data_IF_306169980401
#
_entry.id   IF_306169980401
#
_cell.length_a   1.000
_cell.length_b   1.000
_cell.length_c   1.000
_cell.angle_alpha   90.00
_cell.angle_beta   90.00
_cell.angle_gamma   90.00
#
_symmetry.space_group_name_H-M   'P 1'
#
loop_
_entity.id
_entity.type
_entity.pdbx_description
1 polymer ?
#
# COMPACT_ATOMS: atom_id res chain seq x y z
N UNK A 1 -12.87 17.55 -31.17
CA UNK A 1 -11.08 18.25 -30.81
C UNK A 1 -10.47 17.20 -29.94
N UNK A 2 -11.29 16.84 -29.08
CA UNK A 2 -10.65 15.50 -28.37
C UNK A 2 -10.60 14.39 -29.01
N UNK A 3 -11.20 13.69 -29.86
CA UNK A 3 -11.16 12.43 -30.57
C UNK A 3 -9.40 12.65 -31.29
N UNK A 4 -9.27 13.82 -32.23
CA UNK A 4 -8.36 14.00 -33.30
C UNK A 4 -7.31 14.04 -32.18
N UNK A 5 -6.99 15.37 -31.27
CA UNK A 5 -6.28 15.35 -30.22
C UNK A 5 -5.24 13.81 -29.58
N UNK A 6 -6.33 13.28 -28.82
CA UNK A 6 -6.06 11.67 -28.44
C UNK A 6 -5.42 11.30 -29.76
N UNK A 7 -5.76 10.70 -30.71
CA UNK A 7 -5.54 9.59 -31.94
C UNK A 7 -4.08 10.29 -32.26
N UNK A 8 -4.11 11.48 -32.54
CA UNK A 8 -2.19 11.55 -32.93
C UNK A 8 -1.55 12.09 -31.92
N UNK A 9 -1.61 11.97 -30.40
CA UNK A 9 -1.26 12.00 -29.28
C UNK A 9 -0.11 11.09 -29.59
N UNK A 10 -1.42 9.54 -29.28
CA UNK A 10 -1.15 8.26 -29.36
C UNK A 10 -0.54 7.88 -30.54
N UNK A 11 -0.22 8.12 -31.77
CA UNK A 11 -0.26 7.77 -33.07
C UNK A 11 1.86 8.23 -32.86
N UNK A 12 1.95 9.25 -32.47
CA UNK A 12 3.29 9.72 -32.25
C UNK A 12 3.69 9.01 -31.01
N UNK A 13 2.96 8.83 -29.97
CA UNK A 13 3.98 8.22 -28.54
C UNK A 13 4.19 6.03 -29.68
N UNK A 14 3.44 5.77 -29.80
CA UNK A 14 3.12 4.49 -30.27
C UNK A 14 4.70 4.06 -31.26
N UNK A 15 5.02 5.42 -31.90
CA UNK A 15 5.92 5.42 -33.50
C UNK A 15 7.47 5.99 -32.70
N UNK A 16 7.11 6.51 -31.49
CA UNK A 16 8.15 7.07 -31.19
C UNK A 16 8.79 8.21 -31.84
N UNK A 17 7.56 9.33 -32.79
CA UNK A 17 7.79 10.11 -33.01
C UNK A 17 7.44 11.22 -32.05
N UNK A 18 8.18 12.36 -32.62
CA UNK A 18 7.79 14.07 -32.37
C UNK A 18 8.23 14.57 -30.95
N UNK A 19 8.58 13.55 -29.92
CA UNK A 19 8.75 14.31 -28.93
C UNK A 19 9.70 15.30 -28.60
N UNK A 20 10.95 15.30 -29.44
CA UNK A 20 11.52 16.91 -29.58
C UNK A 20 10.85 17.86 -30.19
N UNK A 21 9.81 17.90 -30.53
CA UNK A 21 9.03 19.17 -31.22
C UNK A 21 8.14 19.84 -29.88
N UNK A 22 7.86 21.10 -30.57
CA UNK A 22 6.96 21.32 -29.34
C UNK A 22 5.14 20.92 -29.83
N UNK A 23 4.59 21.17 -28.63
CA UNK A 23 3.56 20.50 -28.67
C UNK A 23 2.43 20.83 -30.07
N UNK A 24 2.94 22.25 -29.90
CA UNK A 24 2.09 23.39 -30.69
C UNK A 24 2.67 23.20 -32.43
N UNK A 25 3.01 22.16 -32.76
CA UNK A 25 3.42 21.68 -33.83
C UNK A 25 2.89 20.61 -34.07
N UNK A 26 2.25 19.50 -33.56
CA UNK A 26 1.50 18.34 -33.09
C UNK A 26 0.28 18.50 -33.59
N UNK A 27 -0.52 19.92 -33.75
CA UNK A 27 -1.98 20.49 -33.20
C UNK A 27 -2.03 21.18 -34.49
N UNK A 28 -2.95 21.64 -35.42
CA UNK A 28 -3.31 22.85 -36.06
C UNK A 28 -4.33 23.95 -35.06
N UNK A 29 -4.33 23.49 -34.01
CA UNK A 29 -4.67 24.37 -33.25
C UNK A 29 -4.55 24.83 -31.91
N UNK A 30 -4.60 25.94 -31.21
CA UNK A 30 -4.32 26.72 -29.98
C UNK A 30 -4.60 25.67 -28.82
N UNK A 31 -3.61 25.46 -28.41
CA UNK A 31 -3.54 24.44 -27.17
C UNK A 31 -3.44 25.17 -25.93
N UNK A 32 -4.81 24.48 -25.06
CA UNK A 32 -4.35 25.35 -23.89
C UNK A 32 -3.91 24.82 -22.96
N UNK A 33 -3.45 25.74 -21.85
CA UNK A 33 -2.04 25.91 -21.11
C UNK A 33 -2.57 24.53 -20.57
N UNK A 34 -1.81 23.71 -19.65
CA UNK A 34 -1.58 22.73 -18.66
C UNK A 34 -2.44 23.53 -17.33
N UNK A 35 -3.22 22.56 -16.70
CA UNK A 35 -3.55 22.99 -14.92
C UNK A 35 -3.00 21.78 -14.63
N UNK A 36 -2.38 21.16 -14.77
CA UNK A 36 -1.54 19.75 -14.00
C UNK A 36 -0.04 20.19 -13.82
N UNK A 37 0.07 20.55 -12.47
CA UNK A 37 1.97 20.38 -12.28
C UNK A 37 2.65 19.64 -13.05
N UNK A 38 4.18 20.33 -13.54
CA UNK A 38 5.23 19.83 -14.03
C UNK A 38 5.65 18.63 -13.08
N UNK A 39 5.23 18.52 -11.82
CA UNK A 39 5.73 17.51 -10.49
C UNK A 39 5.04 16.62 -10.88
N UNK A 40 3.39 16.61 -11.26
CA UNK A 40 2.29 15.41 -10.92
C UNK A 40 2.53 14.26 -10.82
N UNK A 41 3.32 13.95 -11.67
CA UNK A 41 4.20 12.25 -12.26
C UNK A 41 4.85 12.12 -10.80
N UNK A 42 5.87 12.65 -10.63
CA UNK A 42 6.56 12.87 -9.35
C UNK A 42 5.88 12.34 -8.41
N UNK A 43 5.07 13.17 -8.26
CA UNK A 43 4.04 13.21 -6.66
C UNK A 43 3.06 12.34 -6.37
N UNK A 44 2.47 11.54 -7.71
CA UNK A 44 1.76 10.51 -8.30
C UNK A 44 2.26 9.47 -7.35
N UNK A 45 3.30 9.25 -7.96
CA UNK A 45 4.35 8.10 -7.93
C UNK A 45 4.49 8.02 -6.45
N UNK A 46 5.34 9.33 -5.80
CA UNK A 46 5.48 9.34 -4.48
C UNK A 46 4.60 9.34 -3.57
N UNK A 47 3.38 9.53 -3.78
CA UNK A 47 1.98 9.47 -2.75
C UNK A 47 1.61 8.35 -2.70
N UNK A 48 1.73 7.70 -1.60
CA UNK A 48 1.59 6.26 -0.94
C UNK A 48 -0.39 6.52 -0.71
N UNK A 49 -0.72 5.89 -1.74
CA UNK A 49 -2.04 6.24 -2.37
C UNK A 49 -2.78 6.00 -0.49
N UNK A 50 -4.32 6.94 -0.57
CA UNK A 50 -4.74 7.12 0.97
C UNK A 50 -5.74 5.30 0.64
N UNK A 51 -5.41 4.48 1.36
CA UNK A 51 -5.69 3.17 0.51
C UNK A 51 -7.76 3.25 1.62
N UNK A 52 -8.36 3.13 0.05
CA UNK A 52 -9.82 3.64 0.16
C UNK A 52 -10.04 1.70 0.88
N UNK A 53 -10.56 1.53 2.19
CA UNK A 53 -10.63 0.50 2.83
C UNK A 53 -12.23 -0.43 2.37
N UNK A 54 -12.32 -0.83 0.83
CA UNK A 54 -13.15 -1.18 0.24
C UNK A 54 -13.15 -2.98 1.07
N UNK A 55 -14.45 -2.98 2.18
CA UNK A 55 -14.64 -4.03 3.40
C UNK A 55 -15.54 -5.03 2.48
N UNK A 56 -15.27 -5.60 1.13
CA UNK A 56 -15.18 -6.59 0.22
C UNK A 56 -14.45 -7.25 -0.35
N UNK A 57 -13.03 -6.61 -0.41
CA UNK A 57 -11.95 -6.72 -0.87
C UNK A 57 -11.18 -7.97 0.36
N UNK A 58 -10.16 -9.00 -0.88
CA UNK A 58 -9.84 -10.15 0.04
C UNK A 58 -8.42 -9.97 0.50
N UNK A 59 -8.21 -10.08 1.66
CA UNK A 59 -6.71 -9.96 2.61
C UNK A 59 -5.74 -11.23 1.86
N UNK A 60 -4.73 -10.95 1.28
CA UNK A 60 -3.54 -12.09 0.98
C UNK A 60 -2.04 -11.76 1.41
N UNK A 61 -2.03 -12.45 2.46
CA UNK A 61 -0.53 -12.39 2.98
C UNK A 61 0.54 -13.55 1.69
N UNK A 62 1.69 -12.91 1.21
CA UNK A 62 2.70 -14.17 0.42
C UNK A 62 3.59 -14.32 0.91
N UNK A 63 4.18 -13.36 2.08
CA UNK A 63 5.24 -14.25 2.32
C UNK A 63 5.36 -14.81 3.37
N UNK A 64 6.74 -15.54 4.42
CA UNK A 64 6.70 -16.46 4.86
C UNK A 64 6.30 -15.67 6.24
N UNK A 65 6.38 -16.93 7.75
CA UNK A 65 6.44 -16.49 9.10
C UNK A 65 7.46 -15.66 9.18
N UNK A 66 7.58 -14.51 10.28
CA UNK A 66 8.05 -13.60 10.65
C UNK A 66 9.53 -14.71 11.83
N UNK A 67 10.65 -14.14 11.90
CA UNK A 67 10.96 -14.26 12.87
C UNK A 67 10.53 -13.54 14.07
N UNK A 68 10.27 -13.73 15.58
CA UNK A 68 9.81 -12.73 16.46
C UNK A 68 10.90 -12.94 17.92
N UNK A 69 10.85 -11.67 17.98
CA UNK A 69 11.87 -10.83 19.78
C UNK A 69 10.75 -10.54 20.49
N UNK A 70 10.80 -10.80 21.71
CA UNK A 70 9.76 -10.18 22.42
C UNK A 70 11.45 -9.21 23.43
N UNK A 71 10.48 -7.93 23.81
CA UNK A 71 10.90 -7.11 24.55
C UNK A 71 10.33 -6.43 25.37
N UNK A 72 10.72 -5.55 26.35
CA UNK A 72 10.00 -4.54 27.23
C UNK A 72 10.57 -2.75 26.43
N UNK A 73 9.57 -1.92 26.75
CA UNK A 73 9.73 -0.84 26.38
C UNK A 73 9.07 0.16 28.05
N UNK A 74 10.57 0.61 28.46
CA UNK A 74 9.74 1.60 29.86
C UNK A 74 9.14 2.79 29.29
N UNK A 75 8.25 3.34 29.35
CA UNK A 75 7.67 4.23 29.58
C UNK A 75 7.11 5.12 30.96
N UNK A 76 7.64 6.20 31.42
CA UNK A 76 6.98 6.57 32.44
C UNK A 76 7.35 5.68 33.30
N UNK A 77 8.03 4.78 33.72
CA UNK A 77 7.97 3.91 34.64
C UNK A 77 6.89 2.91 34.46
N UNK A 78 6.37 2.28 33.70
CA UNK A 78 5.57 1.48 33.18
C UNK A 78 6.20 0.73 32.08
N UNK A 79 6.45 -0.95 32.08
CA UNK A 79 7.13 -1.37 31.29
C UNK A 79 6.08 -1.99 30.17
N UNK A 80 6.17 -2.05 28.68
CA UNK A 80 4.98 -2.58 28.16
C UNK A 80 5.85 -3.81 27.40
N UNK A 81 5.18 -4.86 27.20
CA UNK A 81 5.73 -5.75 26.52
C UNK A 81 5.41 -5.38 25.08
N UNK A 82 6.41 -5.73 23.89
CA UNK A 82 6.66 -5.61 22.50
C UNK A 82 7.25 -6.53 22.32
N UNK A 83 6.79 -7.02 20.35
CA UNK A 83 7.31 -7.72 19.49
C UNK A 83 7.77 -7.22 18.44
N UNK A 84 9.30 -7.29 18.06
CA UNK A 84 9.80 -7.19 16.83
C UNK A 84 9.88 -8.39 16.13
N UNK A 85 9.15 -8.49 14.75
CA UNK A 85 8.64 -9.41 13.94
C UNK A 85 9.40 -8.89 12.66
N UNK A 86 10.68 -10.09 12.07
CA UNK A 86 11.16 -9.50 11.38
C UNK A 86 11.12 -10.47 9.89
N UNK A 87 10.60 -9.82 8.93
CA UNK A 87 10.25 -10.71 7.77
C UNK A 87 11.16 -10.27 6.64
N UNK A 88 11.93 -11.71 6.25
CA UNK A 88 12.63 -11.82 5.19
C UNK A 88 12.25 -12.46 3.80
N UNK A 89 12.63 -11.56 2.75
CA UNK A 89 12.49 -11.97 1.53
C UNK A 89 13.79 -12.14 0.90
N UNK A 90 14.04 -12.89 -0.32
CA UNK A 90 15.33 -12.91 -1.31
C UNK A 90 16.07 -11.71 -1.57
N UNK A 91 15.06 -10.62 -1.02
CA UNK A 91 16.01 -9.73 -1.40
C UNK A 91 15.72 -8.07 -0.38
N UNK A 92 14.93 -8.72 0.59
CA UNK A 92 14.91 -7.33 1.54
C UNK A 92 14.43 -7.93 3.18
N UNK A 93 14.47 -7.05 3.87
CA UNK A 93 13.55 -7.41 5.22
C UNK A 93 13.34 -6.07 5.80
N UNK A 94 12.07 -6.70 6.36
CA UNK A 94 11.05 -5.78 7.01
C UNK A 94 11.01 -6.16 8.51
N UNK A 95 11.69 -5.39 9.40
CA UNK A 95 11.16 -5.25 10.74
C UNK A 95 9.87 -4.57 11.11
N UNK A 96 9.04 -5.29 11.85
CA UNK A 96 7.43 -4.23 12.35
C UNK A 96 7.49 -4.60 14.13
N UNK A 97 8.04 -3.30 14.39
CA UNK A 97 7.67 -3.20 16.21
C UNK A 97 6.17 -2.60 16.46
N UNK A 98 5.44 -4.05 17.34
CA UNK A 98 3.88 -3.48 17.70
C UNK A 98 4.09 -4.26 19.25
N UNK A 99 3.13 -3.06 20.24
CA UNK A 99 2.42 -4.38 21.25
C UNK A 99 2.30 -5.47 21.09
N UNK A 100 2.60 -6.03 22.00
CA UNK A 100 2.31 -7.74 22.25
C UNK A 100 1.16 -8.04 21.92
N UNK A 101 -0.39 -8.05 22.07
CA UNK A 101 -1.44 -8.08 21.71
C UNK A 101 -1.72 -7.72 20.35
N UNK A 102 -1.01 -6.35 19.70
CA UNK A 102 -1.51 -6.69 18.62
C UNK A 102 -0.54 -6.87 17.39
N UNK A 103 1.05 -7.17 17.93
CA UNK A 103 1.59 -8.24 16.96
C UNK A 103 0.75 -9.65 16.83
N UNK A 104 0.79 -10.42 17.96
CA UNK A 104 0.04 -11.81 17.98
C UNK A 104 -1.50 -11.47 17.13
N UNK A 105 -2.24 -10.90 17.79
CA UNK A 105 -3.21 -10.65 16.56
C UNK A 105 -3.00 -10.73 15.01
N UNK A 106 -1.89 -9.49 14.77
CA UNK A 106 -1.36 -9.47 13.46
C UNK A 106 -0.73 -10.86 12.66
N UNK A 107 -0.05 -11.52 13.42
CA UNK A 107 0.73 -12.91 13.18
C UNK A 107 -0.88 -14.13 13.14
N UNK A 108 -1.68 -14.01 13.48
CA UNK A 108 -2.79 -14.67 13.51
C UNK A 108 -3.29 -14.16 12.23
N UNK A 109 -3.49 -13.35 11.96
CA UNK A 109 -4.35 -12.72 10.64
C UNK A 109 -3.48 -13.06 9.58
N UNK A 110 -2.16 -12.68 9.56
CA UNK A 110 -1.41 -13.29 8.22
C UNK A 110 -1.39 -14.49 8.01
N UNK A 111 -1.03 -15.58 9.22
CA UNK A 111 -1.21 -16.86 9.12
C UNK A 111 -2.44 -17.29 8.35
N UNK A 112 -3.66 -16.96 8.95
CA UNK A 112 -4.88 -17.31 8.59
C UNK A 112 -5.30 -16.33 7.11
N UNK A 113 -4.49 -15.53 6.18
CA UNK A 113 -4.73 -15.03 5.20
C UNK A 113 -3.82 -15.29 4.07
N UNK A 114 -3.48 -16.50 4.30
CA UNK A 114 -2.20 -17.11 3.32
C UNK A 114 -3.40 -16.91 1.70
N UNK A 115 -2.25 -17.06 0.73
CA UNK A 115 -2.83 -17.40 -0.65
C UNK A 115 -3.37 -18.93 -0.66
N UNK A 116 -3.43 -19.64 -0.16
CA UNK A 116 -4.08 -21.20 0.02
C UNK A 116 -5.43 -21.26 0.95
N UNK A 117 -5.33 -20.28 1.76
CA UNK A 117 -6.59 -20.25 2.69
C UNK A 117 -7.85 -20.20 1.93
N UNK A 118 -8.98 -20.70 2.97
CA UNK A 118 -10.03 -21.23 2.19
C UNK A 118 -11.13 -20.78 3.32
N UNK A 119 -11.92 -19.81 3.33
CA UNK A 119 -12.26 -18.77 2.55
C UNK A 119 -11.28 -17.72 3.02
N UNK A 120 -10.92 -16.88 1.86
CA UNK A 120 -10.57 -15.67 2.05
C UNK A 120 -10.95 -14.74 2.76
N UNK A 121 -10.24 -14.39 3.76
CA UNK A 121 -10.82 -12.83 4.52
C UNK A 121 -10.99 -12.01 4.37
N UNK A 122 -12.11 -11.02 3.84
CA UNK A 122 -12.06 -10.07 3.90
C UNK A 122 -11.41 -8.79 4.73
N UNK A 123 -11.45 -7.76 3.92
CA UNK A 123 -10.85 -6.42 5.02
C UNK A 123 -11.79 -6.26 5.94
N UNK A 124 -12.81 -6.41 6.15
CA UNK A 124 -14.37 -6.02 6.40
C UNK A 124 -14.71 -6.94 7.77
N UNK A 125 -14.40 -8.18 7.69
CA UNK A 125 -14.35 -9.39 8.52
C UNK A 125 -12.77 -9.22 9.62
N UNK A 126 -11.38 -8.56 8.88
CA UNK A 126 -10.28 -8.44 9.34
C UNK A 126 -10.24 -7.27 10.79
N UNK A 127 -11.30 -6.06 10.14
CA UNK A 127 -11.44 -4.59 10.63
C UNK A 127 -12.74 -5.30 11.95
N UNK A 128 -13.36 -6.24 11.91
CA UNK A 128 -14.47 -6.36 12.93
C UNK A 128 -13.61 -7.30 13.78
N UNK A 129 -12.78 -8.04 13.61
CA UNK A 129 -12.03 -8.82 14.16
C UNK A 129 -11.49 -8.45 15.52
N UNK A 130 -10.54 -6.95 14.41
CA UNK A 130 -9.68 -6.09 15.59
C UNK A 130 -10.78 -5.44 16.33
N UNK A 131 -11.45 -4.68 15.72
CA UNK A 131 -12.61 -4.06 16.61
C UNK A 131 -13.08 -4.78 17.72
N UNK A 132 -13.50 -6.11 17.67
CA UNK A 132 -13.46 -6.57 19.32
C UNK A 132 -12.97 -6.88 20.15
N UNK A 133 -11.29 -6.55 20.13
CA UNK A 133 -10.29 -6.74 20.70
C UNK A 133 -9.55 -5.12 21.05
N UNK A 134 -9.49 -4.37 20.03
CA UNK A 134 -8.98 -3.06 20.17
C UNK A 134 -9.44 -1.90 19.39
N UNK A 135 -9.52 -0.72 20.49
CA UNK A 135 -10.31 0.33 19.75
C UNK A 135 -9.55 0.53 18.55
N UNK A 136 -10.43 1.36 16.93
CA UNK A 136 -10.31 2.10 15.78
C UNK A 136 -8.76 1.16 15.32
N UNK A 137 -9.50 0.60 14.47
CA UNK A 137 -8.84 -0.08 13.28
C UNK A 137 -8.01 0.76 12.59
N UNK A 138 -8.94 2.02 12.20
CA UNK A 138 -8.46 2.52 10.68
C UNK A 138 -7.00 3.32 11.07
N UNK A 139 -6.54 3.98 12.46
CA UNK A 139 -5.32 4.31 13.05
C UNK A 139 -4.23 3.41 13.38
N UNK A 140 -4.61 1.73 13.50
CA UNK A 140 -3.67 1.06 12.93
C UNK A 140 -3.55 0.31 11.58
N UNK A 141 -4.28 0.52 10.90
CA UNK A 141 -4.29 -0.42 9.55
C UNK A 141 -3.58 0.89 8.56
N UNK A 142 -3.31 2.05 8.53
CA UNK A 142 -2.92 3.29 8.13
C UNK A 142 -1.79 3.60 8.79
N UNK A 143 -1.23 2.60 10.06
CA UNK A 143 -0.35 3.13 10.77
C UNK A 143 1.04 3.10 9.85
N UNK A 144 2.68 3.56 9.65
CA UNK A 144 3.39 3.13 8.84
C UNK A 144 4.25 1.82 8.71
N UNK A 145 3.47 1.05 10.13
CA UNK A 145 4.23 -0.05 9.81
C UNK A 145 3.25 -1.01 9.30
N UNK A 146 2.13 -1.00 9.37
CA UNK A 146 1.01 -2.12 8.13
C UNK A 146 1.52 -1.37 6.63
N UNK A 147 0.75 -0.03 6.58
CA UNK A 147 1.76 0.22 5.21
C UNK A 147 2.84 -0.44 4.58
N UNK A 148 4.39 -0.58 5.60
CA UNK A 148 5.27 -0.95 5.01
C UNK A 148 5.09 -2.47 4.50
N UNK A 149 4.40 -3.24 5.43
CA UNK A 149 3.63 -4.51 5.34
C UNK A 149 2.93 -4.80 4.00
N UNK A 150 2.47 -3.84 3.82
CA UNK A 150 1.34 -4.38 3.02
C UNK A 150 2.66 -3.81 1.38
N UNK A 151 3.26 -3.12 1.19
CA UNK A 151 4.32 -2.90 0.52
C UNK A 151 5.04 -4.39 0.25
N UNK A 152 5.66 -4.95 1.21
CA UNK A 152 6.35 -6.04 1.48
C UNK A 152 5.31 -7.13 0.90
N UNK A 153 4.52 -7.46 1.09
CA UNK A 153 3.63 -8.25 0.73
C UNK A 153 1.81 -8.79 1.39
N UNK A 154 1.53 -7.82 2.24
CA UNK A 154 -0.15 -7.56 1.88
C UNK A 154 -0.50 -7.07 0.90
N UNK A 155 -1.36 -7.96 0.64
CA UNK A 155 -2.21 -8.00 -0.44
C UNK A 155 -3.58 -7.42 0.00
N UNK A 156 -4.55 -6.55 -0.95
CA UNK A 156 -5.81 -6.48 -0.88
C UNK A 156 -6.46 -6.77 -2.35
N UNK A 157 -7.26 -7.38 -2.34
CA UNK A 157 -7.63 -7.74 -4.05
C UNK A 157 -8.86 -7.97 -4.19
#
# INVERSE_FOLDING_TARGET
KFSFGLKKSLFNYMHDMCFDFNLQEWFDFKIPKSTISPDYIEQSLESRDPLDIKSNAKLIWIGTSPIVNEFKKSKKGKEQPYLQMTFNSMNDSLEVVLPKPQAEWLMNILASSTALSQPLKTIGSVKSDYENQFPNFESFWFSDAILDLRYFGLLSV
#
